data_IF_146659778777
#
_entry.id   IF_146659778777
#
_cell.length_a   1.000
_cell.length_b   1.000
_cell.length_c   1.000
_cell.angle_alpha   90.00
_cell.angle_beta   90.00
_cell.angle_gamma   90.00
#
_symmetry.space_group_name_H-M   'P 1'
#
loop_
_entity.id
_entity.type
_entity.pdbx_description
1 polymer ?
#
# COMPACT_ATOMS: atom_id res chain seq x y z
N UNK A 1 32.58 -21.31 3.98
CA UNK A 1 33.31 -22.42 3.80
C UNK A 1 34.73 -21.56 3.48
N UNK A 2 35.71 -21.97 3.88
CA UNK A 2 37.44 -21.13 3.88
C UNK A 2 38.07 -21.86 3.12
N UNK A 3 39.24 -20.98 2.12
CA UNK A 3 40.18 -21.64 1.73
C UNK A 3 41.42 -21.10 1.86
N UNK A 4 42.40 -22.27 2.18
CA UNK A 4 43.47 -21.31 2.63
C UNK A 4 45.05 -21.70 1.68
N UNK A 5 45.58 -20.96 1.03
CA UNK A 5 46.33 -21.23 0.43
C UNK A 5 47.86 -21.09 0.92
N UNK A 6 48.79 -22.09 0.80
CA UNK A 6 50.31 -22.10 1.22
C UNK A 6 51.23 -22.00 0.57
N UNK A 7 51.53 -21.31 0.52
CA UNK A 7 53.15 -20.37 -0.63
C UNK A 7 53.99 -20.99 -0.15
N UNK A 8 54.93 -21.66 -0.72
CA UNK A 8 56.13 -21.73 -0.29
C UNK A 8 57.77 -21.44 -1.46
N UNK A 9 58.58 -21.28 -0.66
CA UNK A 9 60.10 -21.03 -1.57
C UNK A 9 60.79 -22.40 -2.29
N UNK A 10 60.50 -23.57 -1.52
CA UNK A 10 60.55 -24.93 -2.19
C UNK A 10 59.84 -26.08 -2.55
N UNK A 11 60.07 -26.38 -3.45
CA UNK A 11 58.47 -27.46 -3.81
C UNK A 11 58.92 -28.94 -3.35
N UNK A 12 59.71 -29.55 -3.18
CA UNK A 12 60.34 -30.58 -2.83
C UNK A 12 59.65 -31.10 -1.47
N UNK A 13 59.42 -30.25 -0.52
CA UNK A 13 59.55 -30.27 0.88
C UNK A 13 57.92 -30.69 1.02
N UNK A 14 58.09 -32.12 1.73
CA UNK A 14 56.69 -32.67 2.01
C UNK A 14 55.74 -32.47 2.97
N UNK A 15 54.58 -31.68 3.62
CA UNK A 15 53.99 -31.33 4.44
C UNK A 15 53.62 -32.94 5.58
N UNK A 16 53.63 -32.71 6.92
CA UNK A 16 52.68 -33.51 7.50
C UNK A 16 50.82 -32.96 7.05
N UNK A 17 50.16 -34.13 6.65
CA UNK A 17 49.01 -34.20 6.33
C UNK A 17 48.53 -33.88 4.70
N UNK A 18 49.70 -33.51 4.55
CA UNK A 18 49.42 -33.57 2.47
C UNK A 18 49.23 -34.86 2.02
N UNK A 19 47.88 -34.61 0.94
CA UNK A 19 47.76 -35.52 0.18
C UNK A 19 48.03 -35.78 -1.02
N UNK A 20 47.77 -36.84 -2.17
CA UNK A 20 48.61 -37.20 -3.09
C UNK A 20 48.54 -36.07 -4.28
N UNK A 21 49.48 -35.17 -4.57
CA UNK A 21 49.46 -34.19 -5.49
C UNK A 21 48.89 -34.83 -6.43
N UNK A 22 48.28 -33.65 -7.21
CA UNK A 22 47.38 -33.84 -8.48
C UNK A 22 48.54 -33.84 -9.70
N UNK A 23 47.58 -33.96 -11.08
CA UNK A 23 48.92 -34.03 -11.91
C UNK A 23 49.81 -32.24 -12.41
N UNK A 24 49.26 -31.44 -11.95
CA UNK A 24 50.27 -29.96 -11.76
C UNK A 24 50.73 -29.95 -10.62
N UNK A 25 51.14 -31.02 -9.60
CA UNK A 25 52.21 -31.14 -8.79
C UNK A 25 51.50 -30.28 -7.35
N UNK A 26 50.05 -29.79 -7.43
CA UNK A 26 49.77 -28.89 -5.94
C UNK A 26 48.46 -30.17 -5.35
N UNK A 27 48.94 -30.40 -4.15
CA UNK A 27 48.61 -31.56 -3.15
C UNK A 27 47.76 -30.17 -2.26
N UNK A 28 46.15 -30.94 -2.25
CA UNK A 28 45.35 -30.60 -1.21
C UNK A 28 45.56 -30.97 0.40
N UNK A 29 45.86 -30.30 1.10
CA UNK A 29 46.01 -30.12 2.46
C UNK A 29 44.35 -30.09 3.25
N UNK A 30 44.20 -30.76 4.16
CA UNK A 30 42.88 -30.59 4.80
C UNK A 30 42.94 -29.50 5.81
N UNK A 31 42.19 -29.18 6.36
CA UNK A 31 42.28 -27.83 7.44
C UNK A 31 40.98 -28.37 8.24
N UNK A 32 41.33 -28.76 9.12
CA UNK A 32 40.86 -29.46 10.27
C UNK A 32 40.45 -27.94 11.41
N UNK A 33 39.40 -27.63 11.85
CA UNK A 33 38.89 -26.97 12.79
C UNK A 33 39.77 -26.87 14.04
N UNK A 34 40.45 -25.90 14.74
CA UNK A 34 41.34 -25.78 16.45
C UNK A 34 42.29 -26.41 15.81
N UNK A 35 42.78 -27.06 14.93
CA UNK A 35 44.77 -27.63 14.51
C UNK A 35 45.44 -25.94 14.06
N UNK A 36 46.25 -26.57 15.26
CA UNK A 36 47.45 -24.99 15.07
C UNK A 36 48.69 -25.85 14.19
N UNK A 37 49.01 -25.24 13.07
CA UNK A 37 50.23 -26.15 12.14
C UNK A 37 51.89 -25.04 11.91
N UNK A 38 52.22 -25.65 12.50
CA UNK A 38 54.44 -24.85 12.50
C UNK A 38 54.08 -25.04 10.84
N UNK A 39 55.02 -24.06 10.40
CA UNK A 39 55.26 -23.80 9.10
C UNK A 39 56.80 -24.08 9.49
N UNK A 40 57.03 -23.99 7.80
CA UNK A 40 58.53 -24.19 7.88
C UNK A 40 59.58 -22.86 7.58
N UNK A 41 60.45 -22.53 7.66
CA UNK A 41 61.11 -21.24 7.20
C UNK A 41 60.86 -20.40 5.83
N UNK A 42 60.10 -19.67 5.46
CA UNK A 42 59.93 -19.12 4.51
C UNK A 42 58.66 -19.33 3.98
N UNK A 43 57.36 -20.24 4.43
CA UNK A 43 56.12 -20.01 4.43
C UNK A 43 55.07 -19.71 4.57
N UNK A 44 54.25 -19.20 4.18
CA UNK A 44 52.62 -18.16 4.49
C UNK A 44 51.30 -18.75 4.33
N UNK A 45 50.77 -18.78 4.88
CA UNK A 45 49.11 -18.90 4.73
C UNK A 45 48.52 -17.70 4.43
N UNK A 46 47.87 -17.65 3.86
CA UNK A 46 46.91 -16.54 3.30
C UNK A 46 45.10 -17.47 3.26
N UNK A 47 44.29 -17.01 4.21
CA UNK A 47 43.55 -17.06 4.33
C UNK A 47 42.72 -16.31 3.56
N UNK A 48 41.38 -17.11 2.31
CA UNK A 48 40.40 -16.50 2.01
C UNK A 48 39.67 -15.71 2.64
N UNK A 49 39.78 -14.39 2.41
CA UNK A 49 38.79 -13.42 2.90
C UNK A 49 37.53 -12.95 2.08
N UNK A 50 36.78 -13.92 2.22
CA UNK A 50 35.36 -14.07 1.03
C UNK A 50 34.98 -12.63 1.41
N UNK A 51 34.74 -11.35 0.47
CA UNK A 51 34.20 -10.09 0.26
C UNK A 51 32.75 -10.17 1.16
N UNK A 52 32.75 -9.69 2.71
CA UNK A 52 31.48 -9.56 3.06
C UNK A 52 30.60 -9.10 2.18
N UNK A 53 28.99 -9.31 2.01
CA UNK A 53 28.18 -8.95 1.61
C UNK A 53 26.95 -7.98 2.11
N UNK A 54 27.40 -8.31 3.67
CA UNK A 54 26.68 -7.40 4.68
C UNK A 54 25.98 -6.19 4.27
N UNK A 55 26.83 -4.85 3.76
CA UNK A 55 26.47 -4.66 2.82
C UNK A 55 25.64 -3.91 2.05
N UNK A 56 25.33 -4.72 1.05
CA UNK A 56 24.61 -4.95 0.20
C UNK A 56 23.35 -5.85 0.44
N UNK A 57 23.44 -6.09 1.06
CA UNK A 57 22.01 -7.35 0.96
C UNK A 57 20.42 -6.26 1.67
N UNK A 58 20.60 -5.04 2.41
CA UNK A 58 19.14 -4.29 2.31
C UNK A 58 18.73 -3.78 0.86
N UNK A 59 19.85 -3.51 0.28
CA UNK A 59 19.63 -2.58 -0.94
C UNK A 59 18.99 -4.07 -2.35
N UNK A 60 19.82 -5.27 -2.09
CA UNK A 60 19.53 -6.58 -2.59
C UNK A 60 18.15 -6.69 -2.22
N UNK A 61 17.64 -7.06 -1.09
CA UNK A 61 15.91 -6.82 -0.45
C UNK A 61 15.46 -5.73 -0.83
N UNK A 62 15.47 -5.17 -0.58
CA UNK A 62 14.86 -3.43 -1.60
C UNK A 62 14.84 -3.81 -3.16
N UNK A 63 15.02 -3.72 -4.06
CA UNK A 63 14.68 -3.99 -5.05
C UNK A 63 14.36 -5.93 -5.56
N UNK A 64 14.21 -6.79 -4.65
CA UNK A 64 13.24 -8.15 -4.49
C UNK A 64 11.96 -7.19 -3.93
N UNK A 65 11.57 -6.86 -3.04
CA UNK A 65 10.29 -6.23 -2.79
C UNK A 65 9.65 -5.31 -3.53
N UNK A 66 10.62 -4.33 -4.55
CA UNK A 66 10.08 -3.67 -5.46
C UNK A 66 9.54 -4.86 -6.72
N UNK A 67 10.12 -5.63 -7.04
CA UNK A 67 9.94 -6.75 -7.96
C UNK A 67 8.66 -7.31 -7.55
N UNK A 68 8.46 -7.70 -6.60
CA UNK A 68 6.80 -8.16 -5.80
C UNK A 68 6.05 -7.16 -5.86
N UNK A 69 6.25 -5.77 -5.72
CA UNK A 69 5.28 -4.50 -5.74
C UNK A 69 4.34 -4.43 -7.16
N UNK A 70 5.75 -4.41 -7.70
CA UNK A 70 5.28 -4.48 -9.15
C UNK A 70 4.37 -5.54 -9.52
N UNK A 71 4.61 -6.89 -9.69
CA UNK A 71 3.86 -8.22 -10.26
C UNK A 71 2.37 -7.93 -9.22
N UNK A 72 2.41 -7.53 -7.77
CA UNK A 72 1.14 -7.18 -6.99
C UNK A 72 0.43 -5.56 -7.71
N UNK A 73 1.10 -4.86 -8.26
CA UNK A 73 1.12 -3.69 -8.68
C UNK A 73 0.43 -2.91 -7.48
N UNK A 74 1.03 -3.03 -6.36
CA UNK A 74 1.14 -1.79 -4.88
C UNK A 74 2.57 -1.35 -4.85
N UNK A 75 2.41 -0.09 -4.31
CA UNK A 75 3.85 0.85 -4.25
C UNK A 75 4.10 -0.22 -2.79
N UNK A 76 5.52 -0.18 -2.99
CA UNK A 76 6.99 -0.74 -1.89
C UNK A 76 6.63 -0.14 -0.60
N UNK A 77 5.92 1.09 -0.49
CA UNK A 77 5.63 1.53 0.69
C UNK A 77 4.58 0.77 1.25
N UNK A 78 3.78 0.10 0.09
CA UNK A 78 2.01 -0.10 0.96
C UNK A 78 2.35 -1.87 0.75
N UNK A 79 3.56 -2.54 0.57
CA UNK A 79 3.79 -4.26 0.58
C UNK A 79 4.63 -4.34 1.90
N UNK A 80 5.61 -3.28 2.18
CA UNK A 80 6.41 -3.49 3.03
C UNK A 80 6.31 -2.34 4.47
N UNK A 81 5.58 -1.25 4.20
CA UNK A 81 4.83 -0.58 5.58
C UNK A 81 6.70 0.78 5.48
N UNK A 82 7.33 0.11 4.68
CA UNK A 82 8.60 1.66 5.22
C UNK A 82 8.29 2.47 4.33
N UNK A 83 8.19 3.74 4.89
CA UNK A 83 7.93 5.08 4.43
C UNK A 83 9.47 5.71 4.68
N UNK A 84 10.90 5.12 4.69
CA UNK A 84 12.36 5.87 4.71
C UNK A 84 12.53 6.29 3.22
N UNK A 85 12.18 7.96 3.57
CA UNK A 85 12.71 8.22 2.06
C UNK A 85 11.92 9.18 1.16
N UNK A 86 10.13 8.99 1.68
CA UNK A 86 9.01 8.94 1.40
C UNK A 86 8.69 10.45 1.41
N UNK A 87 8.53 11.13 0.50
CA UNK A 87 7.83 12.95 1.25
C UNK A 87 6.78 12.63 0.52
N UNK A 88 5.85 13.57 0.77
CA UNK A 88 4.33 14.27 0.92
C UNK A 88 3.96 13.80 -0.66
N UNK A 89 4.98 14.43 -1.09
CA UNK A 89 4.28 14.31 -2.88
C UNK A 89 4.18 12.83 -3.34
N UNK A 90 5.68 12.23 -2.97
CA UNK A 90 5.51 10.93 -3.77
C UNK A 90 4.79 9.79 -3.50
N UNK A 91 4.46 10.06 -1.99
CA UNK A 91 3.08 9.22 -1.25
C UNK A 91 1.68 9.01 -1.84
N UNK A 92 1.47 10.93 -2.46
CA UNK A 92 0.42 11.12 -2.36
C UNK A 92 0.24 10.44 -3.95
N UNK A 93 1.16 10.49 -4.73
CA UNK A 93 1.29 10.43 -5.94
C UNK A 93 0.62 8.72 -6.26
N UNK A 94 1.65 8.02 -5.46
CA UNK A 94 1.51 6.26 -5.42
C UNK A 94 0.21 5.95 -4.77
N UNK A 95 -0.41 6.59 -3.68
CA UNK A 95 -1.99 6.62 -3.17
C UNK A 95 -2.77 6.74 -4.26
N UNK A 96 -2.71 8.19 -5.28
CA UNK A 96 -3.61 7.70 -5.84
C UNK A 96 -4.24 7.08 -7.01
N UNK A 97 -2.81 7.09 -7.79
CA UNK A 97 -2.40 5.44 -8.76
C UNK A 97 -3.74 3.92 -8.00
N UNK A 98 -2.95 3.65 -6.96
CA UNK A 98 -3.28 2.49 -5.90
C UNK A 98 -5.10 3.09 -5.99
N UNK A 99 -5.70 4.20 -5.31
CA UNK A 99 -7.06 4.42 -5.21
C UNK A 99 -7.59 3.99 -6.61
N UNK A 100 -7.20 5.26 -7.40
CA UNK A 100 -8.49 4.60 -9.36
C UNK A 100 -8.29 3.08 -8.89
N UNK A 101 -6.93 1.91 -9.20
CA UNK A 101 -6.96 1.29 -9.25
C UNK A 101 -8.27 0.39 -8.51
N UNK A 102 -8.43 0.50 -7.01
CA UNK A 102 -9.31 -0.26 -6.27
C UNK A 102 -10.50 0.50 -6.84
N UNK A 103 -10.92 1.73 -6.98
CA UNK A 103 -12.07 2.06 -7.47
C UNK A 103 -12.87 1.23 -8.89
N UNK A 104 -11.68 1.18 -10.17
CA UNK A 104 -11.91 0.75 -10.90
C UNK A 104 -11.93 -1.24 -10.59
N UNK A 105 -11.74 -1.76 -9.71
CA UNK A 105 -12.48 -3.44 -9.41
C UNK A 105 -13.55 -2.74 -8.65
N UNK A 106 -13.82 -2.37 -7.57
CA UNK A 106 -14.94 -1.77 -6.86
C UNK A 106 -16.26 -1.56 -7.97
N UNK A 107 -16.02 -0.81 -8.82
CA UNK A 107 -17.01 -0.74 -10.10
C UNK A 107 -16.91 -1.42 -10.92
N UNK A 108 -16.23 -2.29 -11.46
CA UNK A 108 -16.38 -3.01 -12.82
C UNK A 108 -16.72 -4.29 -12.44
N UNK A 109 -16.00 -4.87 -11.09
CA UNK A 109 -16.48 -6.08 -10.70
C UNK A 109 -17.35 -6.18 -9.82
N UNK A 110 -17.52 -5.27 -8.47
CA UNK A 110 -18.35 -5.48 -7.60
C UNK A 110 -19.75 -5.20 -7.68
N UNK A 111 -19.91 -3.60 -7.79
CA UNK A 111 -21.13 -3.15 -8.49
C UNK A 111 -21.55 -3.94 -9.97
N UNK A 112 -20.50 -3.96 -10.77
CA UNK A 112 -21.55 -4.71 -11.85
C UNK A 112 -21.69 -5.85 -11.94
N UNK A 113 -20.60 -6.91 -11.70
CA UNK A 113 -21.06 -8.77 -11.16
C UNK A 113 -21.93 -8.84 -10.42
N UNK A 114 -21.46 -8.13 -9.08
CA UNK A 114 -22.37 -8.78 -7.73
C UNK A 114 -23.63 -7.86 -7.90
N UNK A 115 -23.35 -6.55 -7.48
CA UNK A 115 -24.07 -5.76 -6.86
C UNK A 115 -25.59 -5.76 -7.55
N UNK A 116 -25.35 -4.82 -9.12
CA UNK A 116 -26.22 -4.92 -10.07
C UNK A 116 -27.24 -5.98 -9.85
N UNK A 117 -26.75 -7.32 -10.24
CA UNK A 117 -27.69 -8.23 -10.49
C UNK A 117 -28.40 -8.57 -9.47
N UNK A 118 -27.65 -8.37 -7.67
CA UNK A 118 -28.82 -8.57 -6.70
C UNK A 118 -29.48 -7.47 -6.52
N UNK A 119 -29.32 -6.76 -6.54
CA UNK A 119 -30.17 -5.57 -6.76
C UNK A 119 -31.52 -5.37 -7.64
N UNK A 120 -31.13 -5.99 -8.82
CA UNK A 120 -32.19 -5.83 -10.07
C UNK A 120 -33.67 -7.28 -9.30
N UNK A 121 -32.71 -8.36 -8.82
CA UNK A 121 -33.36 -9.57 -8.22
C UNK A 121 -34.51 -9.24 -7.03
N UNK A 122 -33.16 -8.47 -6.16
CA UNK A 122 -34.33 -8.02 -4.68
C UNK A 122 -35.20 -7.14 -5.28
N UNK A 123 -35.09 -6.39 -6.17
CA UNK A 123 -36.45 -5.46 -6.55
C UNK A 123 -37.85 -5.87 -7.27
N UNK A 124 -37.29 -6.73 -7.91
CA UNK A 124 -38.60 -8.26 -8.47
C UNK A 124 -39.14 -8.91 -8.13
N UNK A 125 -38.05 -9.44 -6.86
CA UNK A 125 -38.82 -10.50 -5.54
C UNK A 125 -39.57 -9.68 -4.68
N UNK A 126 -39.49 -8.19 -4.41
CA UNK A 126 -40.11 -7.13 -3.62
C UNK A 126 -41.33 -6.90 -4.33
N UNK A 127 -41.38 -6.58 -5.51
CA UNK A 127 -42.50 -6.19 -6.44
C UNK A 127 -43.15 -7.12 -6.33
N UNK A 128 -43.09 -7.97 -6.87
CA UNK A 128 -43.40 -10.04 -6.72
C UNK A 128 -44.59 -10.06 -5.56
N UNK A 129 -43.44 -9.83 -4.55
CA UNK A 129 -44.37 -10.20 -3.16
C UNK A 129 -45.44 -9.42 -2.44
N UNK A 130 -45.29 -8.45 -3.22
CA UNK A 130 -46.43 -6.55 -3.02
C UNK A 130 -45.61 -5.91 -1.59
N UNK A 131 -44.64 -6.63 -1.28
CA UNK A 131 -44.00 -5.49 -0.32
C UNK A 131 -43.33 -4.54 -0.90
N UNK A 132 -43.47 -4.01 -1.87
CA UNK A 132 -43.28 -2.97 -2.90
C UNK A 132 -43.93 -2.43 -3.98
N UNK A 133 -45.10 -1.59 -3.63
CA UNK A 133 -46.02 -1.24 -4.67
C UNK A 133 -46.12 -0.54 -5.65
N UNK A 134 -45.34 -0.67 -6.35
CA UNK A 134 -44.25 0.50 -7.65
C UNK A 134 -44.70 0.11 -8.96
N UNK A 135 -44.90 1.34 -9.63
CA UNK A 135 -45.42 1.04 -10.99
C UNK A 135 -44.06 0.49 -11.94
N UNK A 136 -44.32 -0.49 -12.95
CA UNK A 136 -42.67 -0.79 -13.49
C UNK A 136 -42.08 -0.04 -14.09
N UNK A 137 -42.40 1.25 -14.53
CA UNK A 137 -41.34 2.67 -14.57
C UNK A 137 -40.65 2.90 -13.81
N UNK A 138 -41.01 2.73 -12.72
CA UNK A 138 -40.71 3.02 -11.21
C UNK A 138 -39.34 2.18 -10.67
N UNK A 139 -39.61 1.17 -10.98
CA UNK A 139 -39.01 0.21 -11.02
C UNK A 139 -37.75 -0.58 -12.08
N UNK A 140 -38.20 -0.07 -13.00
CA UNK A 140 -36.90 0.13 -14.22
C UNK A 140 -35.89 1.35 -13.82
N UNK A 141 -36.67 2.70 -13.52
CA UNK A 141 -36.14 3.67 -13.11
C UNK A 141 -34.85 3.33 -11.52
N UNK A 142 -35.34 2.54 -10.89
CA UNK A 142 -35.04 2.23 -9.96
C UNK A 142 -33.28 1.32 -10.01
N UNK A 143 -33.20 0.58 -11.38
CA UNK A 143 -32.34 -0.57 -11.61
C UNK A 143 -31.03 0.04 -12.17
N UNK A 144 -31.60 1.22 -12.61
CA UNK A 144 -30.60 2.21 -13.50
C UNK A 144 -30.17 3.55 -12.60
N UNK A 145 -31.07 3.72 -11.89
CA UNK A 145 -30.68 4.88 -11.21
C UNK A 145 -29.50 5.18 -9.66
N UNK A 146 -29.87 3.29 -9.56
CA UNK A 146 -29.37 3.42 -8.37
C UNK A 146 -27.33 3.75 -8.55
N UNK A 147 -27.19 4.51 -7.36
CA UNK A 147 -25.93 5.16 -6.78
C UNK A 147 -25.46 4.23 -6.21
N UNK A 148 -23.77 3.63 -6.34
CA UNK A 148 -23.09 2.65 -6.38
C UNK A 148 -22.12 3.77 -4.81
N UNK A 149 -22.13 3.67 -3.96
CA UNK A 149 -20.70 4.43 -2.69
C UNK A 149 -19.99 3.26 -2.57
N UNK A 150 -18.90 3.48 -2.88
CA UNK A 150 -17.83 3.00 -1.88
C UNK A 150 -16.97 3.86 -0.60
N UNK A 151 -16.53 2.85 0.05
CA UNK A 151 -15.89 3.70 1.12
C UNK A 151 -15.19 4.97 0.80
N UNK A 152 -15.27 6.29 0.63
CA UNK A 152 -13.86 7.09 0.57
C UNK A 152 -13.09 7.11 0.76
N UNK A 153 -11.84 7.46 0.22
CA UNK A 153 -10.50 7.87 0.79
C UNK A 153 -9.94 8.43 1.70
N UNK A 154 -9.00 8.46 2.70
CA UNK A 154 -8.93 9.56 3.47
C UNK A 154 -7.82 10.20 2.77
N UNK A 155 -7.70 11.17 3.14
CA UNK A 155 -6.44 12.63 2.46
C UNK A 155 -5.23 12.84 3.44
N UNK A 156 -4.11 12.77 2.69
CA UNK A 156 -2.94 12.57 3.12
C UNK A 156 -2.78 14.14 3.56
N UNK A 157 -3.04 15.15 3.29
CA UNK A 157 -3.39 16.15 4.34
C UNK A 157 -4.80 16.88 4.04
N UNK A 158 -5.55 16.73 5.22
CA UNK A 158 -6.96 16.66 5.04
C UNK A 158 -7.18 18.30 5.22
N UNK A 159 -6.02 19.31 5.75
CA UNK A 159 -6.57 20.53 5.48
C UNK A 159 -6.87 20.95 3.79
N UNK A 160 -5.28 20.88 3.31
CA UNK A 160 -5.52 21.31 1.94
C UNK A 160 -6.37 20.50 0.68
N UNK A 161 -6.75 18.98 1.19
CA UNK A 161 -7.60 18.97 0.25
C UNK A 161 -9.28 19.26 0.87
N UNK A 162 -9.60 19.86 2.16
CA UNK A 162 -10.82 20.09 2.15
C UNK A 162 -10.98 21.50 1.70
N UNK A 163 -9.64 22.32 1.51
CA UNK A 163 -9.91 23.26 0.96
C UNK A 163 -10.13 23.41 -0.70
N UNK A 164 -9.33 22.56 -1.11
CA UNK A 164 -9.77 22.39 -2.51
C UNK A 164 -10.51 21.78 -2.97
N UNK A 165 -11.80 21.27 -2.60
CA UNK A 165 -12.94 20.62 -2.39
C UNK A 165 -13.42 21.66 -2.16
N UNK A 166 -13.83 22.53 -0.65
CA UNK A 166 -14.54 23.45 -0.79
C UNK A 166 -14.54 24.49 -2.10
N UNK A 167 -13.13 25.04 -2.33
CA UNK A 167 -13.43 25.57 -3.97
C UNK A 167 -13.75 24.90 -4.71
N UNK A 168 -13.24 23.84 -5.08
CA UNK A 168 -14.15 23.62 -6.39
C UNK A 168 -15.83 23.23 -6.53
N UNK A 169 -16.01 23.04 -5.29
CA UNK A 169 -17.61 23.79 -4.75
C UNK A 169 -18.04 25.02 -5.24
N UNK A 170 -17.58 25.83 -4.70
CA UNK A 170 -17.91 27.43 -4.78
C UNK A 170 -17.10 27.59 -6.21
N UNK A 171 -16.76 27.55 -6.91
CA UNK A 171 -16.04 27.50 -8.25
C UNK A 171 -17.31 27.08 -9.13
N UNK A 172 -17.88 26.17 -9.40
CA UNK A 172 -19.30 25.44 -9.69
C UNK A 172 -18.42 23.98 -10.39
N UNK A 173 -17.13 23.94 -10.06
CA UNK A 173 -16.91 22.17 -10.69
C UNK A 173 -17.21 21.21 -10.39
N UNK A 174 -17.87 20.96 -8.51
CA UNK A 174 -18.34 19.91 -8.10
C UNK A 174 -19.18 20.34 -7.02
N UNK A 175 -20.68 19.39 -7.14
CA UNK A 175 -21.67 19.81 -6.53
C UNK A 175 -21.12 19.10 -5.25
N UNK A 176 -21.76 19.86 -3.62
CA UNK A 176 -21.47 19.43 -2.43
C UNK A 176 -21.75 17.71 -2.37
N UNK A 177 -23.16 17.26 -2.87
CA UNK A 177 -23.53 16.20 -2.96
C UNK A 177 -22.54 15.40 -3.75
N UNK A 178 -21.61 15.82 -4.66
CA UNK A 178 -20.53 14.95 -5.00
C UNK A 178 -19.25 14.75 -3.89
N UNK A 179 -18.97 15.79 -3.72
CA UNK A 179 -18.22 15.84 -2.30
C UNK A 179 -18.63 14.75 -1.13
N UNK A 180 -19.82 15.02 -1.10
CA UNK A 180 -20.05 13.79 0.37
C UNK A 180 -20.55 12.37 -0.52
N UNK A 181 -20.22 12.26 -1.58
CA UNK A 181 -20.24 10.95 -1.66
C UNK A 181 -18.53 10.15 -2.05
N UNK A 182 -18.28 11.15 -2.62
CA UNK A 182 -16.58 10.78 -2.22
C UNK A 182 -16.22 10.63 -1.33
N UNK A 183 -16.47 10.55 -0.36
CA UNK A 183 -16.37 10.47 1.33
C UNK A 183 -16.79 8.90 1.94
N UNK A 184 -17.64 8.55 1.00
CA UNK A 184 -18.70 7.22 1.07
C UNK A 184 -19.93 7.57 1.44
N UNK A 185 -20.48 8.70 1.49
CA UNK A 185 -21.55 8.80 3.10
C UNK A 185 -22.82 9.10 1.52
N UNK A 186 -24.19 8.88 1.93
CA UNK A 186 -25.21 9.39 0.94
C UNK A 186 -25.41 11.01 1.57
N UNK A 187 -25.79 11.57 0.49
CA UNK A 187 -25.47 13.57 0.98
C UNK A 187 -27.15 13.81 1.44
N UNK A 188 -28.45 12.71 1.15
CA UNK A 188 -29.67 12.78 1.44
C UNK A 188 -29.96 12.68 3.07
N UNK A 189 -29.07 11.88 3.75
CA UNK A 189 -28.62 11.04 5.02
C UNK A 189 -27.82 12.47 5.77
N UNK A 190 -26.58 13.12 5.25
CA UNK A 190 -25.92 14.19 5.74
C UNK A 190 -27.54 15.49 5.77
N UNK A 191 -27.76 15.66 4.68
CA UNK A 191 -28.79 16.93 5.21
C UNK A 191 -29.52 16.41 6.49
N UNK A 192 -30.09 15.26 6.31
CA UNK A 192 -31.09 15.10 7.24
C UNK A 192 -30.81 15.17 8.84
N UNK A 193 -29.04 14.59 9.34
CA UNK A 193 -28.47 14.71 10.07
C UNK A 193 -27.84 16.51 10.56
N UNK A 194 -27.40 17.54 9.61
CA UNK A 194 -27.57 18.66 9.60
C UNK A 194 -29.03 19.35 10.20
N UNK A 195 -29.88 19.16 9.44
CA UNK A 195 -31.51 19.97 9.70
C UNK A 195 -31.66 19.51 11.35
N UNK A 196 -31.52 17.75 11.67
CA UNK A 196 -31.50 17.72 13.33
C UNK A 196 -30.66 18.39 14.40
N UNK A 197 -29.42 18.09 13.91
CA UNK A 197 -28.31 18.85 14.40
C UNK A 197 -28.58 20.27 14.51
N UNK A 198 -29.21 21.12 13.78
CA UNK A 198 -29.30 22.27 14.08
C UNK A 198 -30.36 22.73 14.73
N UNK A 199 -32.00 21.74 14.60
CA UNK A 199 -32.61 21.69 16.04
C UNK A 199 -32.31 21.50 17.08
N UNK A 200 -31.21 20.60 17.18
CA UNK A 200 -30.89 20.43 18.70
C UNK A 200 -29.98 21.52 19.14
N UNK A 201 -29.03 22.15 18.01
CA UNK A 201 -28.45 23.19 18.61
C UNK A 201 -29.24 24.32 18.81
N UNK A 202 -30.34 24.68 18.18
CA UNK A 202 -31.88 25.33 18.47
C UNK A 202 -32.03 25.09 19.55
N UNK A 203 -32.06 24.07 20.15
CA UNK A 203 -32.75 23.70 21.44
C UNK A 203 -32.08 24.39 22.92
N UNK A 204 -30.97 23.81 22.62
CA UNK A 204 -29.65 23.92 23.48
C UNK A 204 -28.86 25.70 23.34
N UNK A 205 -29.25 26.36 22.68
CA UNK A 205 -29.18 27.89 22.76
C UNK A 205 -27.69 27.88 22.24
N UNK A 206 -26.97 26.62 21.69
CA UNK A 206 -25.39 27.01 20.64
C UNK A 206 -25.62 27.16 19.31
N UNK A 207 -24.36 27.96 19.42
CA UNK A 207 -24.14 29.36 18.26
C UNK A 207 -22.69 28.29 17.51
N UNK A 208 -23.31 28.10 16.49
CA UNK A 208 -21.46 27.06 15.63
C UNK A 208 -20.98 27.58 14.28
N UNK A 209 -20.42 28.01 13.97
CA UNK A 209 -19.83 28.88 13.04
C UNK A 209 -20.19 28.25 11.80
N UNK A 210 -21.16 27.38 11.32
CA UNK A 210 -21.58 26.37 10.10
C UNK A 210 -23.05 26.94 10.23
N UNK A 211 -23.38 28.06 11.16
CA UNK A 211 -24.86 28.20 11.26
C UNK A 211 -24.73 29.78 10.92
N UNK A 212 -25.88 29.71 9.65
CA UNK A 212 -25.82 31.10 8.57
C UNK A 212 -27.09 31.68 9.46
N UNK A 213 -27.96 31.15 10.24
CA UNK A 213 -29.19 31.54 10.90
C UNK A 213 -28.91 32.55 12.26
N UNK A 214 -27.98 32.40 12.79
CA UNK A 214 -27.43 32.67 14.31
C UNK A 214 -26.25 33.71 13.87
N UNK A 215 -25.97 35.01 12.72
CA UNK A 215 -25.14 35.35 12.79
C UNK A 215 -24.89 36.23 14.23
N UNK A 216 -23.73 35.87 14.56
CA UNK A 216 -22.80 36.71 15.91
C UNK A 216 -23.50 38.24 15.14
N UNK A 217 -23.86 38.78 16.58
CA UNK A 217 -24.29 40.18 16.45
C UNK A 217 -22.61 40.92 17.11
N UNK A 218 -22.05 41.09 16.17
CA UNK A 218 -20.80 42.02 16.29
C UNK A 218 -19.01 40.81 16.27
N UNK A 219 -18.49 41.11 15.08
CA UNK A 219 -17.38 41.55 14.96
C UNK A 219 -17.39 42.03 13.51
#
# INVERSE_FOLDING_TARGET
>A
MFAGFITRLDPEANILGEGESNEQGVALSGLEPGTMQLLDPGEDIKFSEPSDVGGSYEAFMRQQLRAIAIGTGITYEQLTGDLTGVNYSSIRAGLIEFRRRCAMLQHNIMVFQFCRPVWSRWLELAVLCGELRIDEKVAKAAKEEVKWIPQGFDWVDPLKDQQAQQMAVRNGFKSRSEVVSELGYDVEEIDQEIAEDQKRADSFGLCFDSDINHKREGR
#
